data_IF_071443827737
#
_entry.id   IF_071443827737
#
_cell.length_a   1.000
_cell.length_b   1.000
_cell.length_c   1.000
_cell.angle_alpha   90.00
_cell.angle_beta   90.00
_cell.angle_gamma   90.00
#
_symmetry.space_group_name_H-M   'P 1'
#
loop_
_entity.id
_entity.type
_entity.pdbx_description
1 polymer ?
#
# COMPACT_ATOMS: atom_id res chain seq x y z
N UNK A 1 0.74 19.46 26.00
CA UNK A 1 0.27 19.75 24.55
C UNK A 1 2.07 19.60 24.12
N UNK A 2 2.41 18.67 23.25
CA UNK A 2 4.00 18.57 23.21
C UNK A 2 4.34 19.76 21.68
N UNK A 3 5.45 20.12 22.61
CA UNK A 3 6.34 21.13 21.32
C UNK A 3 6.60 20.69 20.27
N UNK A 4 6.50 21.38 18.98
CA UNK A 4 6.80 21.46 17.55
C UNK A 4 8.76 20.92 17.75
N UNK A 5 9.20 21.40 18.86
CA UNK A 5 10.92 20.99 19.01
C UNK A 5 11.04 19.53 19.11
N UNK A 6 10.24 19.12 20.69
CA UNK A 6 10.22 18.35 21.40
C UNK A 6 9.75 16.63 19.90
N UNK A 7 8.73 17.29 19.41
CA UNK A 7 8.41 16.19 18.57
C UNK A 7 9.50 15.50 17.51
N UNK A 8 10.33 16.72 17.23
CA UNK A 8 10.78 16.67 16.09
C UNK A 8 12.62 16.06 16.72
N UNK A 9 12.93 16.45 17.93
CA UNK A 9 13.92 15.92 18.87
C UNK A 9 13.96 14.46 18.76
N UNK A 10 12.57 14.17 19.53
CA UNK A 10 12.23 12.68 19.95
C UNK A 10 12.25 11.81 18.95
N UNK A 11 12.03 12.59 17.65
CA UNK A 11 11.94 11.54 16.37
C UNK A 11 13.26 11.57 15.87
N UNK A 12 13.89 12.13 15.54
CA UNK A 12 15.18 11.95 15.44
C UNK A 12 16.13 11.32 16.39
N UNK A 13 16.10 11.73 17.89
CA UNK A 13 16.39 10.03 18.49
C UNK A 13 16.26 8.83 18.45
N UNK A 14 14.65 8.76 18.10
CA UNK A 14 13.93 7.31 17.89
C UNK A 14 15.02 6.56 16.39
N UNK A 15 15.31 7.69 15.50
CA UNK A 15 15.46 7.33 14.40
C UNK A 15 17.39 6.95 14.24
N UNK A 16 17.92 7.78 15.00
CA UNK A 16 19.53 7.52 15.22
C UNK A 16 19.88 6.35 15.52
N UNK A 17 19.35 5.51 15.85
CA UNK A 17 19.75 3.79 16.74
C UNK A 17 19.17 3.03 16.28
N UNK A 18 18.08 3.29 15.10
CA UNK A 18 17.34 2.05 14.32
C UNK A 18 17.25 2.81 12.55
N UNK A 19 18.24 3.68 12.52
CA UNK A 19 18.18 4.23 10.78
C UNK A 19 18.07 3.30 9.58
N UNK A 20 19.40 2.13 9.93
CA UNK A 20 18.93 0.92 8.73
C UNK A 20 18.02 0.16 8.76
N UNK A 21 17.36 -0.54 10.08
CA UNK A 21 16.16 -1.05 9.83
C UNK A 21 15.06 -0.60 9.28
N UNK A 22 14.97 0.87 9.69
CA UNK A 22 14.02 1.63 9.32
C UNK A 22 13.78 1.63 7.64
N UNK A 23 15.31 2.19 7.51
CA UNK A 23 15.37 2.32 5.94
C UNK A 23 14.80 0.80 5.00
N UNK A 24 15.42 0.02 5.71
CA UNK A 24 15.09 -1.22 5.21
C UNK A 24 13.67 -1.61 5.18
N UNK A 25 12.75 -1.58 6.27
CA UNK A 25 11.63 -1.97 6.23
C UNK A 25 10.81 -0.44 4.78
N UNK A 26 11.20 0.57 4.94
CA UNK A 26 10.40 1.53 3.94
C UNK A 26 10.83 1.12 2.23
N UNK A 27 11.92 0.58 2.11
CA UNK A 27 12.22 -0.08 0.86
C UNK A 27 11.47 -0.95 0.36
N UNK A 28 11.64 -2.20 1.38
CA UNK A 28 10.89 -3.33 1.81
C UNK A 28 9.72 -3.58 0.87
N UNK A 29 8.55 -2.28 2.01
CA UNK A 29 7.40 -2.08 1.99
C UNK A 29 7.23 -1.59 0.77
N UNK A 30 7.77 -0.43 0.49
CA UNK A 30 7.57 0.26 -1.37
C UNK A 30 7.57 -0.81 -2.63
N UNK A 31 8.90 -1.73 -2.26
CA UNK A 31 8.78 -2.59 -3.38
C UNK A 31 7.71 -3.65 -3.36
N UNK A 32 7.23 -4.37 -2.23
CA UNK A 32 6.00 -4.87 -2.07
C UNK A 32 4.47 -4.35 -2.26
N UNK A 33 4.46 -3.09 -1.65
CA UNK A 33 3.29 -2.18 -2.37
C UNK A 33 2.57 -2.50 -4.09
N UNK A 34 3.54 -2.87 -4.79
CA UNK A 34 2.92 -2.88 -6.17
C UNK A 34 4.07 -2.02 -7.37
N UNK A 35 4.66 -0.99 -6.77
CA UNK A 35 5.38 -0.07 -7.56
C UNK A 35 6.42 -0.97 -8.61
N UNK A 36 6.66 -1.69 -7.89
CA UNK A 36 7.95 -2.98 -8.90
C UNK A 36 7.03 -3.66 -10.04
N UNK A 37 6.01 -4.29 -9.77
CA UNK A 37 5.04 -4.91 -10.46
C UNK A 37 4.73 -3.70 -11.84
N UNK A 38 3.80 -2.69 -11.44
CA UNK A 38 3.78 -1.59 -12.45
C UNK A 38 4.58 -1.38 -13.54
N UNK A 39 5.89 -1.25 -13.00
CA UNK A 39 7.15 -0.79 -14.02
C UNK A 39 7.69 -2.50 -14.79
N UNK A 40 7.28 -3.81 -14.26
CA UNK A 40 7.53 -4.83 -14.98
C UNK A 40 6.53 -4.55 -16.20
N UNK A 41 5.27 -4.56 -15.64
CA UNK A 41 3.64 -4.46 -16.59
C UNK A 41 4.08 -3.31 -17.95
N UNK A 42 5.12 -2.15 -17.57
CA UNK A 42 5.35 -1.38 -18.32
C UNK A 42 6.67 -1.59 -19.10
N UNK A 43 7.23 -2.17 -18.70
CA UNK A 43 8.42 -2.73 -19.36
C UNK A 43 8.32 -3.86 -20.62
N UNK A 44 6.88 -4.73 -20.34
CA UNK A 44 6.86 -5.86 -20.97
C UNK A 44 5.74 -5.32 -22.04
N UNK A 45 5.13 -3.98 -21.97
CA UNK A 45 4.18 -3.25 -22.56
C UNK A 45 4.65 -3.33 -24.22
N UNK A 46 3.76 -4.33 -25.27
CA UNK A 46 4.09 -4.49 -26.68
C UNK A 46 3.87 -3.11 -27.41
N UNK A 47 3.89 -1.51 -27.24
CA UNK A 47 3.75 -0.43 -28.08
C UNK A 47 4.78 -0.35 -27.65
N UNK A 48 5.75 -0.07 -27.62
CA UNK A 48 7.20 -0.25 -27.91
C UNK A 48 8.12 -1.48 -28.61
N UNK A 49 7.46 -2.36 -28.90
CA UNK A 49 7.95 -3.67 -29.60
C UNK A 49 7.55 -3.60 -30.98
N UNK A 50 6.90 -2.72 -31.82
CA UNK A 50 6.03 -2.82 -33.25
C UNK A 50 6.79 -2.01 -33.47
N UNK A 51 7.90 -1.31 -33.09
CA UNK A 51 8.68 -0.50 -33.38
C UNK A 51 10.26 -1.60 -34.12
N UNK A 52 10.24 -2.23 -33.17
CA UNK A 52 11.98 -3.20 -33.33
C UNK A 52 11.79 -4.43 -34.24
N UNK A 53 10.36 -4.78 -34.44
CA UNK A 53 10.19 -6.55 -35.48
C UNK A 53 9.86 -5.90 -36.97
N UNK A 54 10.61 -5.35 -37.57
CA UNK A 54 10.89 -5.01 -39.13
C UNK A 54 11.94 -6.14 -39.55
N UNK A 55 12.44 -6.84 -38.57
CA UNK A 55 13.40 -7.93 -39.19
C UNK A 55 13.15 -9.56 -38.91
N UNK A 56 12.16 -9.90 -39.58
CA UNK A 56 12.21 -11.32 -40.32
C UNK A 56 12.00 -12.68 -38.95
N UNK A 57 11.53 -12.48 -37.91
CA UNK A 57 11.02 -13.11 -36.61
C UNK A 57 9.50 -13.20 -36.84
N UNK A 58 8.68 -13.87 -37.02
CA UNK A 58 6.95 -14.46 -37.23
C UNK A 58 6.57 -14.69 -35.52
N UNK A 59 6.93 -13.45 -34.69
CA UNK A 59 6.44 -13.57 -33.22
C UNK A 59 5.27 -13.56 -33.84
N UNK A 60 3.90 -14.02 -33.09
CA UNK A 60 2.56 -14.35 -32.81
C UNK A 60 2.42 -12.67 -31.47
N UNK A 61 2.11 -11.26 -32.22
CA UNK A 61 1.80 -10.50 -31.59
C UNK A 61 0.46 -10.43 -30.83
N UNK A 62 -0.30 -11.07 -31.22
CA UNK A 62 -2.09 -11.25 -30.38
C UNK A 62 -1.37 -12.38 -28.94
N UNK A 63 -0.48 -13.17 -29.15
CA UNK A 63 0.10 -14.30 -28.14
C UNK A 63 0.58 -13.33 -27.12
N UNK A 64 1.83 -12.07 -27.40
CA UNK A 64 1.97 -11.54 -26.17
C UNK A 64 1.25 -10.51 -25.73
N UNK A 65 0.60 -9.88 -26.49
CA UNK A 65 -1.16 -8.95 -26.17
C UNK A 65 -2.06 -9.62 -25.19
N UNK A 66 -2.16 -11.28 -25.57
CA UNK A 66 -2.76 -11.81 -24.51
C UNK A 66 -1.89 -12.20 -23.03
N UNK A 67 -0.94 -12.55 -23.11
CA UNK A 67 -0.14 -13.01 -21.84
C UNK A 67 -0.01 -11.33 -21.40
N UNK A 68 0.38 -10.20 -22.00
CA UNK A 68 0.40 -9.13 -21.20
C UNK A 68 -0.57 -8.49 -20.01
N UNK A 69 -2.20 -8.60 -20.94
CA UNK A 69 -3.05 -8.81 -20.31
C UNK A 69 -3.48 -9.24 -18.95
N UNK A 70 -3.30 -10.64 -19.47
CA UNK A 70 -3.19 -12.10 -18.17
C UNK A 70 -2.41 -11.12 -17.22
N UNK A 71 -0.99 -10.67 -17.87
CA UNK A 71 -0.31 -10.51 -15.98
C UNK A 71 -0.54 -8.60 -15.58
N UNK A 72 -1.18 -8.38 -16.36
CA UNK A 72 -1.86 -6.84 -15.79
C UNK A 72 -2.82 -7.21 -15.07
N UNK A 73 -3.63 -8.07 -15.10
CA UNK A 73 -5.12 -8.73 -14.33
C UNK A 73 -4.10 -9.21 -12.47
N UNK A 74 -3.24 -10.13 -13.16
CA UNK A 74 -2.33 -10.70 -12.17
C UNK A 74 -1.82 -10.21 -10.93
N UNK A 75 -1.07 -8.64 -11.79
CA UNK A 75 -0.70 -7.22 -11.09
C UNK A 75 -1.52 -6.64 -9.80
N UNK A 76 -2.64 -6.62 -10.71
CA UNK A 76 -3.95 -5.86 -10.48
C UNK A 76 -4.10 -6.96 -8.54
N UNK A 77 -4.67 -7.80 -9.18
CA UNK A 77 -5.43 -8.06 -7.78
C UNK A 77 -3.80 -8.51 -6.87
N UNK A 78 -2.71 -9.16 -7.51
CA UNK A 78 -1.84 -8.91 -6.16
C UNK A 78 -1.52 -7.27 -5.46
N UNK A 79 -2.00 -6.09 -6.11
CA UNK A 79 -1.96 -5.30 -5.62
C UNK A 79 -2.74 -4.63 -4.40
N UNK A 80 -3.81 -5.33 -4.45
CA UNK A 80 -5.34 -5.09 -3.77
C UNK A 80 -4.70 -5.78 -2.74
N UNK A 81 -4.47 -7.15 -2.62
CA UNK A 81 -4.49 -8.50 -1.86
C UNK A 81 -3.00 -7.87 -0.81
N UNK A 82 -2.40 -7.63 -1.25
CA UNK A 82 -0.64 -7.70 -0.87
C UNK A 82 -0.44 -6.41 -0.63
N UNK A 83 -0.19 -5.72 -1.56
CA UNK A 83 0.32 -3.94 -1.76
C UNK A 83 -0.45 -3.28 -0.42
N UNK A 84 -1.88 -3.50 -0.33
CA UNK A 84 -2.74 -2.69 0.99
C UNK A 84 -2.45 -3.21 2.05
N UNK A 85 -2.15 -4.64 2.21
CA UNK A 85 -2.03 -4.82 3.57
C UNK A 85 -0.75 -4.99 3.52
N UNK A 86 0.34 -4.84 2.66
CA UNK A 86 1.65 -5.04 3.41
C UNK A 86 2.15 -2.86 4.02
N UNK A 87 0.96 -2.20 3.46
CA UNK A 87 0.98 -0.93 4.19
C UNK A 87 0.59 -0.62 5.02
N UNK A 88 -0.24 -1.43 6.40
CA UNK A 88 -0.71 -1.83 7.03
C UNK A 88 0.36 -2.43 8.15
N UNK A 89 0.79 -3.44 7.31
CA UNK A 89 2.37 -3.79 8.55
C UNK A 89 3.09 -2.95 8.67
N UNK A 90 3.70 -1.85 7.55
CA UNK A 90 4.55 -1.09 7.82
C UNK A 90 3.97 0.17 8.37
N UNK A 91 3.03 0.59 8.33
CA UNK A 91 2.42 1.53 9.54
C UNK A 91 2.44 1.31 11.30
N UNK A 92 2.38 -0.26 10.97
CA UNK A 92 2.26 -0.81 12.14
C UNK A 92 3.82 -1.26 13.05
N UNK A 93 4.74 -1.23 11.70
CA UNK A 93 5.76 -1.46 12.37
C UNK A 93 6.54 0.33 12.66
N UNK A 94 5.89 1.08 11.84
CA UNK A 94 6.74 2.51 12.48
C UNK A 94 6.14 3.11 13.73
N UNK A 95 4.74 2.60 13.64
CA UNK A 95 4.08 2.85 15.27
C UNK A 95 4.95 2.55 16.23
N UNK A 96 5.50 0.86 16.19
CA UNK A 96 6.05 0.02 17.26
C UNK A 96 7.60 0.24 17.32
N UNK A 97 7.71 1.09 16.30
CA UNK A 97 9.57 1.56 16.62
C UNK A 97 9.65 2.65 17.15
N UNK A 98 8.46 3.54 17.54
CA UNK A 98 8.52 4.92 18.56
C UNK A 98 8.77 4.59 19.67
N UNK A 99 8.24 3.01 19.99
CA UNK A 99 7.51 2.37 21.89
C UNK A 99 9.30 1.59 22.04
N UNK A 100 9.72 0.66 20.80
CA UNK A 100 10.17 -0.72 20.78
C UNK A 100 11.00 -0.83 19.69
N UNK A 101 11.86 -1.98 19.56
CA UNK A 101 12.93 -2.47 18.67
C UNK A 101 12.07 -3.53 18.45
N UNK A 102 11.26 -3.39 17.34
CA UNK A 102 10.23 -4.51 16.58
C UNK A 102 10.88 -5.14 15.05
N UNK A 103 10.76 -6.52 15.78
CA UNK A 103 11.65 -7.23 14.67
C UNK A 103 10.77 -7.25 13.05
N UNK A 104 11.71 -7.06 12.05
CA UNK A 104 11.25 -6.89 10.83
C UNK A 104 9.83 -7.97 10.21
N UNK A 105 9.85 -8.97 11.25
CA UNK A 105 9.14 -10.22 11.43
C UNK A 105 7.65 -9.41 11.74
N UNK A 106 7.65 -8.44 12.10
CA UNK A 106 6.64 -7.38 12.72
C UNK A 106 5.61 -7.36 11.65
N UNK A 107 6.25 -6.48 10.70
CA UNK A 107 5.51 -6.47 9.15
C UNK A 107 4.86 -7.47 8.75
N UNK A 108 4.76 -8.99 9.50
CA UNK A 108 4.50 -10.03 8.44
C UNK A 108 3.13 -10.16 9.40
N UNK A 109 2.92 -9.80 11.11
CA UNK A 109 2.13 -10.56 12.04
C UNK A 109 0.90 -10.06 11.14
N UNK A 110 0.25 -9.34 10.60
CA UNK A 110 -0.95 -9.19 10.16
C UNK A 110 -1.68 -10.50 9.07
N UNK A 111 -0.31 -11.03 8.70
CA UNK A 111 -1.27 -12.42 8.26
C UNK A 111 -1.44 -13.85 9.36
N UNK A 112 -0.95 -13.46 10.35
CA UNK A 112 -1.27 -14.50 11.41
C UNK A 112 -2.99 -13.89 12.38
N UNK A 113 -2.60 -12.72 12.37
CA UNK A 113 -3.72 -12.51 13.38
C UNK A 113 -5.15 -12.31 13.00
N UNK A 114 -5.11 -11.42 11.62
CA UNK A 114 -6.55 -10.74 11.07
C UNK A 114 -6.56 -10.58 9.67
N UNK A 115 -5.96 -11.21 8.66
CA UNK A 115 -5.76 -10.72 7.39
C UNK A 115 -6.94 -10.85 6.90
N UNK A 116 -7.42 -11.30 6.59
CA UNK A 116 -9.23 -11.15 6.24
C UNK A 116 -10.13 -9.55 6.40
N UNK A 117 -10.21 -9.79 8.36
CA UNK A 117 -10.40 -8.47 8.35
C UNK A 117 -9.86 -7.04 7.53
N UNK A 118 -8.67 -7.24 7.75
CA UNK A 118 -7.47 -6.20 7.31
C UNK A 118 -7.86 -5.71 5.95
N UNK A 119 -7.95 -6.64 4.97
CA UNK A 119 -8.55 -7.01 3.34
C UNK A 119 -9.94 -6.66 3.31
N UNK A 120 -10.56 -7.08 4.11
CA UNK A 120 -11.88 -6.53 3.89
C UNK A 120 -11.95 -4.70 3.82
N UNK A 121 -11.26 -4.32 5.36
CA UNK A 121 -11.63 -3.09 5.36
C UNK A 121 -11.05 -1.85 4.42
N UNK A 122 -9.16 -2.56 4.12
CA UNK A 122 -9.02 -1.98 2.81
C UNK A 122 -9.47 -1.66 1.49
N UNK A 123 -10.36 -3.05 1.03
CA UNK A 123 -11.07 -2.98 0.20
C UNK A 123 -12.59 -1.78 -0.18
N UNK A 124 -13.37 -2.22 1.42
CA UNK A 124 -14.46 -0.96 1.43
C UNK A 124 -13.32 0.70 1.32
N UNK A 125 -12.37 0.47 1.87
CA UNK A 125 -12.01 1.77 1.86
C UNK A 125 -11.59 2.39 0.55
N UNK A 126 -11.24 1.50 -0.61
CA UNK A 126 -10.89 1.75 -1.50
C UNK A 126 -12.13 1.89 -2.63
N UNK A 127 -13.21 1.17 -2.61
CA UNK A 127 -14.99 0.95 -3.18
C UNK A 127 -15.35 2.54 -2.95
N UNK A 128 -14.71 2.87 -1.03
CA UNK A 128 -15.81 4.17 -0.92
C UNK A 128 -14.81 5.08 -1.63
N UNK A 129 -13.87 5.35 -2.15
CA UNK A 129 -13.34 7.03 -2.55
C UNK A 129 -13.26 6.77 -4.11
N UNK A 130 -13.21 5.24 -4.54
CA UNK A 130 -13.71 5.29 -6.17
C UNK A 130 -15.02 5.50 -6.63
N UNK A 131 -16.18 5.20 -5.48
CA UNK A 131 -17.33 5.79 -5.68
C UNK A 131 -17.98 6.90 -5.57
N UNK A 132 -16.83 7.56 -4.53
CA UNK A 132 -17.01 9.19 -4.51
C UNK A 132 -16.15 9.88 -5.63
N UNK A 133 -14.90 9.58 -5.95
CA UNK A 133 -14.28 9.88 -7.10
C UNK A 133 -15.11 9.62 -8.40
N UNK A 134 -15.56 9.18 -8.61
CA UNK A 134 -16.26 8.33 -9.93
C UNK A 134 -17.58 9.52 -9.62
N UNK A 135 -18.35 9.88 -8.39
CA UNK A 135 -19.51 10.46 -8.83
C UNK A 135 -19.06 12.23 -8.85
N UNK A 136 -17.97 12.60 -8.41
CA UNK A 136 -17.23 13.58 -8.64
C UNK A 136 -15.43 13.86 -8.28
N UNK A 137 -14.70 14.53 -8.69
CA UNK A 137 -13.67 14.52 -8.27
C UNK A 137 -12.96 15.11 -7.19
N UNK A 138 -14.05 16.35 -7.06
CA UNK A 138 -13.75 16.78 -5.82
C UNK A 138 -14.21 16.38 -4.66
N UNK A 139 -15.58 15.58 -3.95
CA UNK A 139 -15.80 14.74 -2.69
C UNK A 139 -14.74 13.48 -2.69
N UNK A 140 -14.42 12.58 -3.85
CA UNK A 140 -13.20 12.32 -3.94
C UNK A 140 -12.14 12.19 -3.22
N UNK A 141 -11.31 13.48 -3.40
CA UNK A 141 -10.39 13.96 -2.76
C UNK A 141 -10.85 14.26 -1.07
N UNK A 142 -11.63 14.41 -0.67
CA UNK A 142 -12.58 14.91 0.69
C UNK A 142 -12.44 13.70 1.41
N UNK A 143 -12.75 12.76 1.13
CA UNK A 143 -12.95 11.71 1.45
C UNK A 143 -11.74 10.85 1.62
N UNK A 144 -10.71 11.29 0.78
CA UNK A 144 -9.05 10.35 0.67
C UNK A 144 -9.05 11.03 1.82
N UNK A 145 -9.06 12.13 2.63
CA UNK A 145 -8.55 12.72 3.32
C UNK A 145 -9.10 12.54 4.62
N UNK A 146 -10.60 12.63 4.57
CA UNK A 146 -11.32 11.83 5.98
C UNK A 146 -10.78 10.15 6.04
N UNK A 147 -10.19 9.55 5.16
CA UNK A 147 -10.06 8.46 5.50
C UNK A 147 -8.75 7.92 5.89
N UNK A 148 -7.79 8.78 5.54
CA UNK A 148 -6.20 8.92 5.87
C UNK A 148 -5.62 8.13 7.14
N UNK A 149 -6.65 8.06 8.48
CA UNK A 149 -5.86 7.42 9.43
C UNK A 149 -6.63 5.95 9.55
N UNK A 150 -7.13 5.21 8.29
CA UNK A 150 -7.64 4.11 8.44
C UNK A 150 -6.52 3.05 8.59
N UNK A 151 -5.57 3.17 7.80
CA UNK A 151 -4.75 2.11 7.95
C UNK A 151 -3.88 2.03 9.49
N UNK A 152 -3.70 3.26 9.94
CA UNK A 152 -3.20 3.75 11.61
C UNK A 152 -3.97 3.05 12.07
N UNK A 153 -5.22 3.07 11.95
CA UNK A 153 -6.25 2.51 13.00
C UNK A 153 -6.32 0.97 12.53
N UNK A 154 -6.03 0.16 11.94
CA UNK A 154 -6.45 -0.98 11.30
C UNK A 154 -4.31 -1.47 12.18
N UNK A 155 -3.61 -0.54 12.66
CA UNK A 155 -2.39 -1.25 12.51
C UNK A 155 -2.32 -1.39 14.05
N UNK A 156 -3.06 -0.35 14.91
CA UNK A 156 -3.10 -0.67 16.38
C UNK A 156 -3.97 -1.44 16.66
N UNK A 157 -5.39 -1.86 16.05
CA UNK A 157 -6.56 -2.68 16.21
C UNK A 157 -6.94 -3.64 14.94
N UNK A 158 -6.61 -4.38 14.34
CA UNK A 158 -6.43 -5.59 13.09
C UNK A 158 -7.92 -5.76 13.39
N UNK A 159 -8.62 -5.84 14.62
CA UNK A 159 -9.47 -7.22 14.09
C UNK A 159 -11.17 -5.72 14.37
N UNK A 160 -10.57 -4.94 14.47
CA UNK A 160 -11.84 -3.35 14.52
C UNK A 160 -13.02 -3.78 13.17
N UNK A 161 -14.13 -3.97 13.63
CA UNK A 161 -14.99 -3.77 12.43
C UNK A 161 -14.67 -2.55 11.21
N UNK A 162 -15.13 -2.69 10.22
CA UNK A 162 -14.82 -1.97 8.97
C UNK A 162 -15.81 -0.41 8.78
N UNK A 163 -16.92 -0.64 9.71
CA UNK A 163 -17.75 0.94 10.29
C UNK A 163 -16.82 1.49 11.15
N UNK A 164 -16.84 1.16 12.43
CA UNK A 164 -15.81 1.31 13.65
C UNK A 164 -14.68 2.22 12.96
N UNK A 165 -13.66 1.46 12.50
CA UNK A 165 -12.87 2.04 11.69
C UNK A 165 -13.17 2.96 10.91
N UNK A 166 -13.86 3.60 10.10
CA UNK A 166 -14.29 4.38 8.75
C UNK A 166 -14.72 5.99 10.39
N UNK A 167 -15.77 5.06 11.00
CA UNK A 167 -16.31 6.69 12.24
C UNK A 167 -15.38 6.78 13.16
N UNK A 168 -14.64 5.92 13.67
CA UNK A 168 -13.00 6.71 13.81
C UNK A 168 -12.29 7.75 13.25
N UNK A 169 -11.54 7.21 11.60
CA UNK A 169 -10.76 7.89 10.99
C UNK A 169 -11.63 9.44 10.74
N UNK A 170 -13.28 9.55 10.22
CA UNK A 170 -13.85 10.69 10.87
C UNK A 170 -14.00 11.47 11.85
N UNK A 171 -13.20 11.07 12.76
CA UNK A 171 -13.86 11.68 13.99
C UNK A 171 -12.39 12.45 14.80
N UNK A 172 -11.54 12.35 13.74
CA UNK A 172 -10.08 12.61 14.05
C UNK A 172 -9.16 13.36 12.98
N UNK A 173 -10.34 14.21 11.88
CA UNK A 173 -10.00 14.39 10.93
C UNK A 173 -11.31 16.01 10.71
#
# INVERSE_FOLDING_TARGET
>A
MWTREELKQNAKNTLRDKYWTILGVSVLAGILQGSFFTIITELVNPTHTYLTVLGNYAIDVNGLIRLWIIITIISWLYSIFLGHTILIGACKYFILSIKENPSTSTLFDFFKTSYWNIVKVMFFYQIKIVLWTLCFIVPGIIKAYEYCMVPYILAEHPEMESAAVFERSRMLT
#
